data_IF_445097698088
#
_entry.id   IF_445097698088
#
_cell.length_a   1.000
_cell.length_b   1.000
_cell.length_c   1.000
_cell.angle_alpha   90.00
_cell.angle_beta   90.00
_cell.angle_gamma   90.00
#
_symmetry.space_group_name_H-M   'P 1'
#
loop_
_entity.id
_entity.type
_entity.pdbx_description
1 polymer ?
#
# COMPACT_ATOMS: atom_id res chain seq x y z
N UNK A 1 -6.11 -28.19 11.17
CA UNK A 1 -5.56 -27.69 9.88
C UNK A 1 -4.34 -28.65 9.83
N UNK A 2 -3.93 -29.05 8.65
CA UNK A 2 -3.18 -30.20 8.31
C UNK A 2 -1.19 -29.02 9.17
N UNK A 3 -1.45 -27.47 8.38
CA UNK A 3 -0.11 -27.18 9.21
C UNK A 3 0.20 -27.32 10.54
N UNK A 4 -1.35 -26.79 11.65
CA UNK A 4 -1.74 -26.80 12.94
C UNK A 4 -0.30 -28.38 13.01
N UNK A 5 -1.05 -29.41 12.81
CA UNK A 5 -0.85 -30.72 13.06
C UNK A 5 1.11 -30.92 12.71
N UNK A 6 1.62 -30.52 11.61
CA UNK A 6 3.15 -30.45 11.61
C UNK A 6 3.59 -29.53 12.74
N UNK A 7 2.94 -28.50 12.72
CA UNK A 7 3.64 -27.45 14.11
C UNK A 7 4.22 -28.02 15.27
N UNK A 8 2.94 -28.99 16.03
CA UNK A 8 2.67 -29.82 16.91
C UNK A 8 3.71 -31.17 16.83
N UNK A 9 4.33 -31.62 15.71
CA UNK A 9 5.20 -32.24 15.03
C UNK A 9 6.61 -31.92 15.46
N UNK A 10 6.76 -31.24 15.97
CA UNK A 10 8.23 -30.14 15.62
C UNK A 10 8.90 -29.88 14.12
N UNK A 11 7.94 -30.40 13.23
CA UNK A 11 8.06 -30.40 12.06
C UNK A 11 8.52 -28.67 11.19
N UNK A 12 7.42 -27.85 11.74
CA UNK A 12 7.42 -26.38 11.80
C UNK A 12 7.47 -25.54 12.81
N UNK A 13 8.01 -24.58 13.01
CA UNK A 13 8.45 -23.83 13.84
C UNK A 13 7.15 -22.69 13.77
N UNK A 14 6.47 -22.22 15.03
CA UNK A 14 5.56 -21.63 15.58
C UNK A 14 5.29 -19.90 14.36
N UNK A 15 6.35 -19.41 14.03
CA UNK A 15 7.02 -18.11 13.24
C UNK A 15 6.52 -18.80 11.55
N UNK A 16 6.86 -20.01 11.35
CA UNK A 16 6.44 -20.43 10.25
C UNK A 16 5.26 -20.98 9.74
N UNK A 17 4.40 -21.50 10.87
CA UNK A 17 3.55 -21.66 11.06
C UNK A 17 2.33 -20.00 11.18
N UNK A 18 2.66 -18.87 11.66
CA UNK A 18 1.78 -17.75 11.55
C UNK A 18 2.39 -17.34 9.95
N UNK A 19 3.00 -17.00 9.80
CA UNK A 19 3.42 -16.94 8.32
C UNK A 19 2.66 -17.68 7.18
N UNK A 20 2.31 -18.86 7.31
CA UNK A 20 1.42 -19.83 6.52
C UNK A 20 0.13 -19.70 6.97
N UNK A 21 -0.26 -19.42 7.63
CA UNK A 21 -1.93 -18.64 7.91
C UNK A 21 -2.21 -17.45 7.20
N UNK A 22 -1.27 -16.26 7.09
CA UNK A 22 -1.00 -15.09 6.73
C UNK A 22 -1.19 -15.25 5.23
N UNK A 23 -0.02 -16.38 4.62
CA UNK A 23 -0.11 -16.53 3.55
C UNK A 23 -1.40 -17.18 2.71
N UNK A 24 -2.33 -18.03 3.20
CA UNK A 24 -3.72 -18.50 3.61
C UNK A 24 -4.84 -17.39 2.93
N UNK A 25 -4.31 -16.22 4.29
CA UNK A 25 -5.28 -15.18 4.29
C UNK A 25 -5.14 -14.36 3.29
N UNK A 26 -4.29 -14.35 2.57
CA UNK A 26 -3.80 -13.47 1.95
C UNK A 26 -4.43 -13.69 0.43
N UNK A 27 -5.11 -14.90 0.03
CA UNK A 27 -4.61 -15.71 -1.14
C UNK A 27 -6.50 -15.51 -1.42
N UNK A 28 -7.41 -15.21 -0.30
CA UNK A 28 -8.96 -14.46 -0.76
C UNK A 28 -8.91 -13.28 -0.44
N UNK A 29 -7.41 -12.28 -0.02
CA UNK A 29 -7.79 -11.58 0.04
C UNK A 29 -8.12 -10.17 -1.61
N UNK A 30 -9.16 -9.32 -1.54
CA UNK A 30 -9.16 -8.68 -2.74
C UNK A 30 -7.93 -6.86 -2.68
N UNK A 31 -8.49 -6.19 -3.61
CA UNK A 31 -7.41 -4.98 -3.44
C UNK A 31 -8.16 -4.36 -2.49
N UNK A 32 -9.49 -4.69 -2.75
CA UNK A 32 -10.19 -3.45 -1.77
C UNK A 32 -10.12 -4.08 -0.24
N UNK A 33 -9.64 -5.57 0.59
CA UNK A 33 -9.25 -5.30 1.87
C UNK A 33 -8.28 -4.92 1.99
N UNK A 34 -7.14 -4.36 1.06
CA UNK A 34 -5.62 -4.03 1.70
C UNK A 34 -5.64 -2.35 0.77
N UNK A 35 -6.31 -2.00 0.38
CA UNK A 35 -6.32 -0.57 -0.33
C UNK A 35 -5.99 0.49 0.33
N UNK A 36 -5.64 1.46 0.54
CA UNK A 36 -6.40 3.18 1.54
C UNK A 36 -7.20 3.54 1.02
N UNK A 37 -8.20 3.65 1.89
CA UNK A 37 -9.51 4.56 1.33
C UNK A 37 -9.20 5.57 1.08
N UNK A 38 -10.41 5.96 -0.12
CA UNK A 38 -10.24 7.25 -1.39
C UNK A 38 -10.03 8.69 -0.41
N UNK A 39 -11.10 8.67 1.06
CA UNK A 39 -10.65 9.68 1.85
C UNK A 39 -9.36 10.41 2.15
N UNK A 40 -8.51 9.02 2.37
CA UNK A 40 -7.15 9.05 2.94
C UNK A 40 -6.09 8.78 2.37
N UNK A 41 -6.03 9.10 1.09
CA UNK A 41 -4.98 8.92 -0.10
C UNK A 41 -4.45 10.59 -0.13
N UNK A 42 -3.38 11.00 -0.22
CA UNK A 42 -2.54 11.73 -0.13
C UNK A 42 -2.42 12.15 -1.98
N UNK A 43 -2.88 12.90 -2.85
CA UNK A 43 -2.32 12.48 -3.61
C UNK A 43 -2.35 14.44 -4.17
N UNK A 44 -1.56 14.18 -5.79
CA UNK A 44 -0.94 15.92 -5.79
C UNK A 44 -2.22 16.35 -7.55
N UNK A 45 -2.28 17.72 -7.34
CA UNK A 45 -2.94 18.04 -8.48
C UNK A 45 -2.15 18.30 -9.60
N UNK A 46 -2.29 18.16 -10.74
CA UNK A 46 -1.28 18.29 -11.90
C UNK A 46 -1.00 19.66 -12.26
N UNK A 47 -1.99 20.59 -11.80
CA UNK A 47 -2.01 21.94 -11.75
C UNK A 47 -1.33 23.08 -10.59
N UNK A 48 -0.74 22.25 -9.55
CA UNK A 48 0.30 22.66 -8.88
C UNK A 48 1.23 22.95 -9.18
N UNK A 49 1.92 24.26 -8.51
CA UNK A 49 3.59 25.02 -9.02
C UNK A 49 4.42 23.09 -8.11
N UNK A 50 5.84 23.54 -8.75
CA UNK A 50 6.73 22.44 -8.69
C UNK A 50 7.25 22.40 -6.77
N UNK A 51 6.93 24.11 -6.46
CA UNK A 51 7.35 24.04 -5.42
C UNK A 51 6.34 23.64 -4.41
N UNK A 52 5.16 23.80 -4.51
CA UNK A 52 4.21 23.46 -3.26
C UNK A 52 4.02 22.05 -4.03
N UNK A 53 4.35 21.41 -4.89
CA UNK A 53 4.51 19.66 -4.90
C UNK A 53 5.22 19.40 -4.13
N UNK A 54 6.55 19.70 -4.10
CA UNK A 54 7.86 19.39 -2.91
C UNK A 54 7.38 19.94 -1.69
N UNK A 55 6.41 20.89 -1.25
CA UNK A 55 6.34 20.88 0.05
C UNK A 55 5.38 19.90 0.57
N UNK A 56 4.47 20.02 -0.02
CA UNK A 56 3.25 18.72 0.61
C UNK A 56 3.77 17.49 0.29
N UNK A 57 4.92 16.78 -0.54
CA UNK A 57 6.01 15.73 -0.43
C UNK A 57 6.43 15.55 0.81
N UNK A 58 7.35 16.70 1.40
CA UNK A 58 8.29 16.69 2.23
C UNK A 58 6.86 16.82 3.96
N UNK A 59 6.46 16.88 3.68
CA UNK A 59 5.28 16.67 4.94
C UNK A 59 4.42 15.74 4.69
N UNK A 60 4.47 14.46 3.96
CA UNK A 60 4.14 13.64 4.02
C UNK A 60 4.74 12.31 3.93
N UNK A 61 4.44 10.79 4.95
CA UNK A 61 5.75 9.78 4.59
C UNK A 61 5.87 9.28 3.43
N UNK A 62 5.22 9.18 2.27
CA UNK A 62 5.13 8.73 0.93
C UNK A 62 6.35 9.00 0.39
N UNK A 63 6.62 7.98 -0.72
CA UNK A 63 7.52 7.77 -1.34
C UNK A 63 6.98 8.35 -3.19
N UNK A 64 5.59 7.65 -3.18
CA UNK A 64 4.70 7.42 -4.26
C UNK A 64 3.29 8.49 -3.78
N UNK A 65 3.19 9.24 -4.73
CA UNK A 65 2.13 10.16 -5.09
C UNK A 65 1.12 10.07 -5.98
N UNK A 66 -0.56 10.21 -6.20
CA UNK A 66 -1.23 9.96 -7.14
C UNK A 66 -1.23 11.03 -7.61
N UNK A 67 -0.78 11.01 -9.15
CA UNK A 67 -0.75 12.58 -9.76
C UNK A 67 -2.74 12.88 -10.40
N UNK A 68 -3.58 13.50 -9.86
CA UNK A 68 -4.46 14.10 -10.56
C UNK A 68 -4.83 15.26 -11.34
N UNK A 69 -6.03 15.28 -12.39
CA UNK A 69 -7.10 16.63 -12.42
C UNK A 69 -7.93 16.73 -12.28
N UNK A 70 -8.13 17.93 -11.96
CA UNK A 70 -9.62 18.35 -11.19
C UNK A 70 -10.11 17.59 -10.09
N UNK A 71 -10.01 16.01 -10.27
CA UNK A 71 -10.47 14.86 -9.20
C UNK A 71 -9.88 13.73 -9.07
N UNK A 72 -9.87 12.87 -7.69
CA UNK A 72 -9.51 12.32 -7.97
C UNK A 72 -9.66 10.74 -8.88
N UNK A 73 -10.74 10.83 -9.46
CA UNK A 73 -11.22 9.74 -10.48
C UNK A 73 -10.50 10.42 -12.13
N UNK A 74 -10.00 11.04 -12.23
CA UNK A 74 -8.76 11.45 -13.31
C UNK A 74 -7.48 11.22 -13.00
N UNK A 75 -7.00 10.09 -12.60
CA UNK A 75 -5.46 9.83 -12.02
C UNK A 75 -4.81 9.59 -13.36
N UNK A 76 -3.84 10.54 -13.92
CA UNK A 76 -2.81 10.88 -14.58
C UNK A 76 -1.78 10.08 -14.96
N UNK A 77 -1.21 9.44 -13.51
CA UNK A 77 -0.01 8.81 -13.01
C UNK A 77 0.27 9.25 -11.51
N UNK A 78 1.58 8.57 -11.36
CA UNK A 78 2.30 8.49 -9.75
C UNK A 78 3.59 9.47 -9.93
N UNK A 79 3.80 10.18 -9.35
CA UNK A 79 4.75 11.10 -8.89
C UNK A 79 5.91 10.44 -7.79
N UNK A 80 7.21 10.06 -8.03
CA UNK A 80 7.50 9.37 -7.23
C UNK A 80 8.56 10.46 -6.43
N UNK A 81 9.19 10.61 -5.30
CA UNK A 81 9.45 11.64 -4.67
C UNK A 81 10.98 11.61 -4.75
N UNK A 82 11.46 10.99 -6.15
CA UNK A 82 12.96 11.39 -6.35
C UNK A 82 13.16 11.90 -7.74
N UNK A 83 12.26 12.06 -8.14
CA UNK A 83 11.82 12.61 -9.45
C UNK A 83 11.72 14.39 -9.16
N UNK A 84 11.32 14.62 -8.48
CA UNK A 84 11.78 16.12 -8.03
C UNK A 84 12.70 16.58 -7.60
#
# INVERSE_FOLDING_TARGET
>A
MVVSQSTRGGEIEQQEQEMLYKVFDFADKEAADVMVPRPEVVALSIDLPPEQALEAVMDAPYTRYPVYRGTLDDVLGILHVRDL
#
